data_IF_589518305466
#
_entry.id   IF_589518305466
#
_cell.length_a   1.000
_cell.length_b   1.000
_cell.length_c   1.000
_cell.angle_alpha   90.00
_cell.angle_beta   90.00
_cell.angle_gamma   90.00
#
_symmetry.space_group_name_H-M   'P 1'
#
loop_
_entity.id
_entity.type
_entity.pdbx_description
1 polymer ?
#
# COMPACT_ATOMS: atom_id res chain seq x y z
N UNK A 1 -79.08 24.67 -5.73
CA UNK A 1 -78.40 24.15 -4.89
C UNK A 1 -77.37 23.68 -5.62
N UNK A 2 -76.09 23.90 -5.06
CA UNK A 2 -74.55 23.28 -5.78
C UNK A 2 -73.91 22.60 -4.88
N UNK A 3 -73.74 21.17 -5.50
CA UNK A 3 -72.91 19.94 -5.26
C UNK A 3 -71.77 20.40 -5.42
N UNK A 4 -70.67 20.21 -3.79
CA UNK A 4 -69.27 20.43 -4.38
C UNK A 4 -68.40 19.20 -4.54
N UNK A 5 -67.84 18.71 -5.38
CA UNK A 5 -67.32 17.60 -5.72
C UNK A 5 -66.19 17.85 -4.84
N UNK A 6 -65.08 16.75 -4.00
CA UNK A 6 -63.94 16.45 -3.23
C UNK A 6 -63.02 15.66 -3.90
N UNK A 7 -62.52 16.27 -5.09
CA UNK A 7 -61.20 15.00 -5.50
C UNK A 7 -60.64 15.16 -4.14
N UNK A 8 -59.87 13.69 -3.96
CA UNK A 8 -59.20 13.11 -3.28
C UNK A 8 -57.82 12.67 -4.56
N UNK A 9 -56.95 13.26 -3.88
CA UNK A 9 -55.44 13.20 -4.57
C UNK A 9 -54.53 12.52 -4.15
N UNK A 10 -54.80 11.13 -4.76
CA UNK A 10 -53.92 10.60 -3.92
C UNK A 10 -52.04 10.73 -4.25
N UNK A 11 -51.65 11.14 -3.39
CA UNK A 11 -49.78 11.25 -3.49
C UNK A 11 -49.15 9.74 -3.70
N UNK A 12 -48.79 9.54 -4.82
CA UNK A 12 -47.41 8.34 -4.43
C UNK A 12 -45.96 8.92 -4.15
N UNK A 13 -46.06 8.57 -2.79
CA UNK A 13 -44.28 8.67 -2.69
C UNK A 13 -43.80 8.02 -2.65
N UNK A 14 -42.65 7.91 -3.72
CA UNK A 14 -41.38 7.55 -4.42
C UNK A 14 -40.68 7.65 -2.85
N UNK A 15 -40.61 6.63 -1.83
CA UNK A 15 -39.34 6.56 -0.97
C UNK A 15 -37.90 6.16 -2.06
N UNK A 16 -37.35 6.86 -2.14
CA UNK A 16 -36.00 6.71 -2.86
C UNK A 16 -35.41 5.94 -1.11
N UNK A 17 -34.69 5.06 -1.42
CA UNK A 17 -34.01 3.97 -0.26
C UNK A 17 -32.83 4.75 -0.90
N UNK A 18 -32.29 5.15 -0.02
CA UNK A 18 -30.54 5.95 -0.50
C UNK A 18 -29.94 4.82 -0.32
N UNK A 19 -28.87 3.95 -0.52
CA UNK A 19 -27.84 2.78 0.03
C UNK A 19 -27.40 3.12 1.15
N UNK A 20 -27.22 2.00 1.93
CA UNK A 20 -26.64 2.22 3.35
C UNK A 20 -25.57 3.35 3.73
N UNK A 21 -25.45 4.00 4.38
CA UNK A 21 -23.91 4.55 4.52
C UNK A 21 -23.40 3.63 5.41
N UNK A 22 -23.34 2.60 5.93
CA UNK A 22 -23.02 1.75 6.32
C UNK A 22 -21.66 1.16 6.04
N UNK A 23 -21.52 1.11 4.45
CA UNK A 23 -20.26 0.39 3.36
C UNK A 23 -19.79 1.24 3.15
N UNK A 24 -19.34 2.62 2.98
CA UNK A 24 -18.33 3.54 3.00
C UNK A 24 -17.54 4.04 4.38
N UNK A 25 -17.55 3.42 4.95
CA UNK A 25 -16.60 3.58 6.50
C UNK A 25 -15.19 2.60 5.88
N UNK A 26 -15.89 1.45 5.15
CA UNK A 26 -14.49 0.47 5.46
C UNK A 26 -13.20 0.32 4.78
N UNK A 27 -12.11 0.33 5.55
CA UNK A 27 -10.75 0.14 4.46
C UNK A 27 -10.90 -1.31 3.97
N UNK A 28 -10.52 -1.95 2.88
CA UNK A 28 -10.06 -2.91 2.63
C UNK A 28 -9.06 -3.18 2.02
N UNK A 29 -8.32 -4.37 2.39
CA UNK A 29 -6.62 -4.40 1.97
C UNK A 29 -6.77 -6.11 1.38
N UNK A 30 -6.41 -5.81 0.45
CA UNK A 30 -6.08 -7.18 -0.34
C UNK A 30 -4.35 -7.66 -0.33
N UNK A 31 -3.89 -8.61 0.34
CA UNK A 31 -2.28 -8.94 0.17
C UNK A 31 -2.23 -9.65 -1.07
N UNK A 32 -1.31 -9.56 -1.76
CA UNK A 32 -0.94 -10.11 -3.03
C UNK A 32 -0.02 -10.96 -2.86
N UNK A 33 1.05 -11.16 -1.61
CA UNK A 33 2.42 -11.68 -1.41
C UNK A 33 3.40 -10.47 -1.06
N UNK A 34 4.85 -10.88 -1.17
CA UNK A 34 5.99 -9.80 -0.18
C UNK A 34 5.25 -8.82 0.10
N UNK A 35 5.65 -7.46 -0.14
CA UNK A 35 4.67 -6.19 0.21
C UNK A 35 3.69 -5.42 -0.69
N UNK A 36 3.26 -6.55 -1.32
CA UNK A 36 1.90 -6.27 -2.40
C UNK A 36 0.96 -5.93 -1.85
N UNK A 37 0.35 -4.91 -1.58
CA UNK A 37 -1.09 -4.82 -1.17
C UNK A 37 -2.06 -3.78 -1.86
N UNK A 38 -3.34 -4.19 -2.29
CA UNK A 38 -4.50 -3.56 -3.14
C UNK A 38 -4.92 -2.60 -1.75
N UNK A 39 -5.48 -1.96 -1.21
CA UNK A 39 -6.29 -0.71 -0.62
C UNK A 39 -7.27 0.02 -1.46
N UNK A 40 -8.53 -0.40 -0.84
CA UNK A 40 -9.56 -0.13 -1.14
C UNK A 40 -9.90 0.98 -0.55
N UNK A 41 -10.36 2.12 -0.48
CA UNK A 41 -10.14 3.39 0.73
C UNK A 41 -11.84 3.45 0.37
N UNK A 42 -12.33 4.30 1.76
CA UNK A 42 -13.89 4.49 2.02
C UNK A 42 -14.06 5.48 0.87
N UNK A 43 -13.99 6.04 0.42
CA UNK A 43 -14.08 6.90 -0.87
C UNK A 43 -14.31 6.29 -2.21
N UNK A 44 -13.86 5.27 -2.09
CA UNK A 44 -14.07 4.18 -3.31
C UNK A 44 -12.53 4.85 -4.41
N UNK A 45 -12.00 5.10 -3.82
CA UNK A 45 -10.62 5.05 -4.37
C UNK A 45 -9.47 3.60 -4.05
N UNK A 46 -8.45 3.33 -4.69
CA UNK A 46 -7.90 2.25 -5.44
C UNK A 46 -6.35 2.71 -4.69
N UNK A 47 -5.47 2.52 -3.78
CA UNK A 47 -4.26 2.20 -4.19
C UNK A 47 -3.21 0.98 -4.20
N UNK A 48 -2.60 0.78 -4.84
CA UNK A 48 -1.54 -0.35 -5.11
C UNK A 48 -0.56 -0.56 -4.47
N UNK A 49 0.10 -0.59 -3.76
CA UNK A 49 1.44 -0.56 -3.33
C UNK A 49 2.91 -2.01 -3.65
N UNK A 50 3.69 -1.47 -4.44
CA UNK A 50 4.75 -2.54 -4.24
C UNK A 50 4.44 -3.67 -5.02
N UNK A 51 3.62 -3.61 -6.27
CA UNK A 51 3.17 -4.60 -6.75
C UNK A 51 3.73 -5.72 -7.50
N UNK A 52 4.85 -6.20 -6.77
CA UNK A 52 5.25 -7.55 -7.43
C UNK A 52 4.38 -8.83 -7.55
N UNK A 53 3.54 -8.98 -8.75
CA UNK A 53 2.22 -9.89 -8.46
C UNK A 53 2.39 -11.39 -9.43
N UNK A 54 3.01 -10.77 -10.89
CA UNK A 54 3.05 -11.50 -11.91
C UNK A 54 4.52 -12.41 -11.25
N UNK A 55 5.33 -12.16 -11.11
CA UNK A 55 6.71 -12.83 -10.68
C UNK A 55 6.83 -13.60 -9.33
N UNK A 56 5.67 -13.24 -8.48
CA UNK A 56 5.65 -13.56 -7.52
C UNK A 56 5.84 -14.78 -6.83
N UNK A 57 6.43 -15.99 -6.42
CA UNK A 57 5.95 -17.82 -6.29
C UNK A 57 5.21 -17.56 -5.20
N UNK A 58 4.75 -16.69 -4.06
CA UNK A 58 3.44 -16.47 -3.33
C UNK A 58 2.00 -16.14 -3.92
N UNK A 59 2.29 -15.21 -5.10
CA UNK A 59 0.55 -14.73 -5.53
C UNK A 59 -0.10 -15.49 -5.65
N UNK A 60 -1.54 -15.93 -5.52
CA UNK A 60 -2.19 -16.76 -5.75
C UNK A 60 -2.40 -16.83 -7.45
N UNK A 61 -2.34 -17.96 -8.27
CA UNK A 61 -2.73 -17.57 -9.48
C UNK A 61 -3.64 -16.59 -10.20
N UNK A 62 -4.92 -16.81 -10.04
CA UNK A 62 -6.10 -15.96 -10.37
C UNK A 62 -5.55 -14.51 -10.29
N UNK A 63 -4.56 -14.26 -8.91
CA UNK A 63 -4.49 -12.58 -9.08
C UNK A 63 -3.27 -12.22 -10.23
N UNK A 64 -2.62 -13.34 -10.55
CA UNK A 64 -1.71 -13.09 -11.82
C UNK A 64 -2.03 -12.65 -12.66
N UNK A 65 -3.44 -12.13 -13.12
CA UNK A 65 -3.52 -12.00 -13.92
C UNK A 65 -3.98 -10.42 -13.47
N UNK A 66 -3.50 -9.68 -14.29
CA UNK A 66 -3.40 -8.10 -13.76
C UNK A 66 -4.67 -6.97 -13.74
N UNK A 67 -5.88 -7.93 -15.03
CA UNK A 67 -7.15 -7.25 -15.18
C UNK A 67 -7.70 -7.28 -14.14
N UNK A 68 -7.72 -8.49 -12.91
CA UNK A 68 -8.55 -8.90 -12.14
C UNK A 68 -8.29 -8.15 -10.92
N UNK A 69 -7.28 -7.09 -10.59
CA UNK A 69 -6.84 -5.71 -10.09
C UNK A 69 -7.75 -4.77 -10.01
N UNK A 70 -9.09 -4.98 -11.27
CA UNK A 70 -9.80 -3.32 -11.43
C UNK A 70 -9.33 -2.13 -11.95
N UNK A 71 -10.08 -1.25 -11.78
CA UNK A 71 -9.66 0.03 -11.65
C UNK A 71 -8.57 0.64 -10.63
N UNK A 72 -7.50 1.08 -10.69
CA UNK A 72 -6.46 1.21 -9.97
C UNK A 72 -6.55 2.94 -10.03
N UNK A 73 -6.54 3.88 -8.52
CA UNK A 73 -6.52 5.01 -8.66
C UNK A 73 -4.55 5.69 -8.74
N UNK A 74 -3.78 5.04 -7.79
CA UNK A 74 -2.81 5.70 -7.73
C UNK A 74 -1.60 4.02 -7.52
N UNK A 75 -0.31 4.39 -8.09
CA UNK A 75 0.61 3.21 -7.48
C UNK A 75 1.60 3.21 -6.85
N UNK A 76 1.86 3.20 -5.76
CA UNK A 76 3.32 3.16 -4.87
C UNK A 76 4.48 2.66 -4.78
N UNK A 77 5.46 2.95 -5.21
CA UNK A 77 6.56 1.89 -4.49
C UNK A 77 7.54 2.65 -4.02
N UNK A 78 7.86 1.75 -2.92
CA UNK A 78 8.80 2.19 -1.97
C UNK A 78 10.44 2.04 -1.97
N UNK A 79 10.64 1.46 -3.03
CA UNK A 79 11.96 1.14 -3.80
C UNK A 79 12.19 0.46 -4.87
N UNK A 80 13.95 1.01 -5.71
CA UNK A 80 13.40 -0.01 -7.10
C UNK A 80 13.79 -0.84 -7.31
N UNK A 81 14.04 -2.12 -5.76
CA UNK A 81 14.31 -3.38 -6.15
C UNK A 81 13.29 -4.58 -7.01
N UNK A 82 13.39 -5.14 -7.58
CA UNK A 82 12.05 -6.13 -8.79
C UNK A 82 11.31 -6.71 -8.03
N UNK A 83 11.31 -7.22 -6.69
CA UNK A 83 10.14 -7.70 -6.05
C UNK A 83 9.14 -6.52 -4.82
N UNK A 84 9.65 -5.25 -5.68
CA UNK A 84 8.93 -3.88 -5.42
C UNK A 84 8.01 -3.11 -6.24
N UNK A 85 9.03 -2.62 -7.37
CA UNK A 85 8.81 -2.24 -8.48
C UNK A 85 7.76 -3.15 -9.51
N UNK A 86 8.02 -4.48 -9.22
CA UNK A 86 7.47 -5.70 -10.30
C UNK A 86 6.62 -4.83 -11.66
N UNK A 87 5.34 -4.96 -11.49
CA UNK A 87 4.53 -4.97 -12.66
C UNK A 87 4.00 -3.24 -12.67
N UNK A 88 4.76 -2.22 -11.49
CA UNK A 88 4.52 -0.90 -11.39
C UNK A 88 4.45 -0.28 -12.82
N UNK A 89 5.63 -0.33 -13.78
CA UNK A 89 5.69 0.12 -14.89
C UNK A 89 4.79 -0.27 -16.09
N UNK A 90 4.25 -1.60 -16.14
CA UNK A 90 3.18 -2.37 -16.91
C UNK A 90 1.96 -1.63 -16.60
N UNK A 91 1.27 -1.91 -15.13
CA UNK A 91 0.03 -1.05 -14.63
C UNK A 91 0.06 0.20 -15.23
N UNK A 92 0.52 1.23 -15.00
CA UNK A 92 0.63 2.96 -14.80
C UNK A 92 0.83 2.40 -16.90
N UNK A 93 1.11 2.07 -17.66
CA UNK A 93 1.02 2.66 -19.17
C UNK A 93 0.14 1.51 -19.14
N UNK A 94 -0.91 0.58 -18.97
CA UNK A 94 -1.87 0.10 -19.62
C UNK A 94 -3.38 0.84 -18.33
N UNK A 95 -2.90 1.58 -17.59
CA UNK A 95 -4.23 2.49 -16.78
C UNK A 95 -4.00 3.93 -16.97
N UNK A 96 -3.23 4.41 -17.46
CA UNK A 96 -2.58 5.36 -17.94
C UNK A 96 -2.67 6.51 -16.38
N UNK A 97 -1.80 5.86 -15.43
CA UNK A 97 -1.97 6.35 -13.92
C UNK A 97 -0.58 6.01 -13.73
N UNK A 98 -0.21 7.26 -12.52
CA UNK A 98 0.63 7.87 -11.83
C UNK A 98 1.26 6.89 -10.95
N UNK A 99 2.69 6.46 -10.92
CA UNK A 99 3.65 6.02 -9.92
C UNK A 99 4.11 6.86 -9.09
N UNK A 100 4.18 6.76 -7.64
CA UNK A 100 4.86 7.60 -6.93
C UNK A 100 5.76 6.83 -6.17
N UNK A 101 7.30 7.04 -5.79
CA UNK A 101 8.15 6.50 -5.41
C UNK A 101 9.73 7.69 -5.31
N UNK A 102 10.35 7.05 -4.96
CA UNK A 102 11.98 8.03 -4.46
C UNK A 102 12.04 8.94 -5.63
N UNK A 103 12.75 10.24 -5.51
CA UNK A 103 12.80 10.69 -6.73
C UNK A 103 14.08 10.43 -7.73
N UNK A 104 14.48 9.90 -7.27
CA UNK A 104 15.63 9.05 -8.35
C UNK A 104 15.39 8.31 -9.17
N UNK A 105 14.11 7.09 -8.42
CA UNK A 105 13.40 5.91 -9.35
C UNK A 105 12.61 6.51 -10.56
N UNK A 106 11.98 7.86 -9.90
CA UNK A 106 11.03 8.44 -10.85
C UNK A 106 12.44 8.97 -12.16
N UNK A 107 13.19 9.64 -11.95
CA UNK A 107 14.18 9.97 -12.49
C UNK A 107 14.96 9.11 -13.32
N UNK A 108 15.33 8.04 -13.08
CA UNK A 108 15.71 6.35 -14.00
C UNK A 108 14.82 5.97 -14.37
N UNK A 109 13.44 5.49 -14.25
CA UNK A 109 12.09 5.08 -15.62
C UNK A 109 11.77 6.04 -16.24
N UNK A 110 12.13 7.46 -16.27
CA UNK A 110 12.19 8.28 -17.05
C UNK A 110 13.43 8.38 -18.01
N UNK A 111 14.42 8.44 -17.48
CA UNK A 111 15.52 8.51 -18.08
C UNK A 111 15.43 7.31 -19.14
N UNK A 112 15.63 6.28 -18.87
CA UNK A 112 15.32 5.02 -19.56
C UNK A 112 14.30 4.59 -20.54
N UNK A 113 13.64 5.79 -20.85
CA UNK A 113 12.26 5.89 -21.51
C UNK A 113 11.33 4.63 -20.91
N UNK A 114 11.54 4.22 -19.81
CA UNK A 114 9.88 3.42 -19.45
C UNK A 114 8.96 3.80 -18.95
N UNK A 115 8.77 5.49 -18.39
CA UNK A 115 7.65 5.69 -18.51
C UNK A 115 7.76 7.33 -18.88
N UNK A 116 7.16 8.42 -18.96
CA UNK A 116 6.77 9.84 -19.07
C UNK A 116 7.14 9.81 -17.68
N UNK A 117 7.59 11.80 -17.97
CA UNK A 117 7.60 12.45 -16.68
C UNK A 117 5.83 12.41 -15.81
N UNK A 118 4.84 12.36 -16.71
CA UNK A 118 3.64 12.30 -16.02
C UNK A 118 2.89 10.87 -15.72
N UNK A 119 3.75 9.95 -15.72
CA UNK A 119 3.86 8.85 -15.02
C UNK A 119 4.31 8.85 -14.15
N UNK A 120 5.61 8.95 -13.82
CA UNK A 120 6.45 9.08 -13.17
C UNK A 120 6.76 10.57 -12.41
N UNK A 121 5.96 11.24 -11.69
CA UNK A 121 6.40 12.20 -11.06
C UNK A 121 7.34 12.11 -9.81
N UNK A 122 7.52 13.12 -9.58
CA UNK A 122 8.90 13.28 -8.35
C UNK A 122 8.47 13.62 -7.06
N UNK A 123 8.66 12.59 -5.72
CA UNK A 123 8.29 13.19 -4.40
C UNK A 123 9.56 13.05 -3.36
N UNK A 124 9.73 13.39 -2.80
CA UNK A 124 11.24 13.38 -1.67
C UNK A 124 10.80 12.95 -0.31
N UNK A 125 11.46 12.43 0.51
CA UNK A 125 11.29 11.88 1.70
C UNK A 125 11.05 13.16 2.96
N UNK A 126 9.79 13.02 3.78
CA UNK A 126 9.37 14.48 4.19
C UNK A 126 8.41 14.99 3.50
N UNK A 127 8.12 14.82 2.57
CA UNK A 127 7.39 15.68 1.43
C UNK A 127 5.68 14.47 1.57
N UNK A 128 4.73 15.46 0.78
CA UNK A 128 3.46 15.56 1.52
C UNK A 128 2.83 15.64 -0.02
N UNK A 129 1.88 14.93 -0.59
CA UNK A 129 1.46 14.85 -1.70
C UNK A 129 -0.33 14.00 -1.97
N UNK A 130 -1.06 14.53 -3.20
CA UNK A 130 -2.55 14.71 -2.89
C UNK A 130 -3.14 13.85 -3.74
N UNK A 131 -2.53 12.95 -4.85
CA UNK A 131 -2.27 12.52 -5.94
C UNK A 131 -3.74 11.97 -6.40
N UNK A 132 -4.71 11.65 -5.48
CA UNK A 132 -6.11 10.93 -5.49
C UNK A 132 -7.15 11.95 -4.94
N UNK A 133 -7.14 13.25 -5.02
CA UNK A 133 -7.80 13.87 -4.18
C UNK A 133 -7.40 14.69 -3.13
N UNK A 134 -7.99 15.72 -2.49
CA UNK A 134 -7.27 16.82 -1.52
C UNK A 134 -7.56 15.49 -0.05
N UNK A 135 -8.76 14.70 0.17
CA UNK A 135 -8.85 14.26 1.28
C UNK A 135 -7.85 12.91 2.08
N UNK A 136 -6.79 12.16 0.24
CA UNK A 136 -6.10 10.78 0.80
C UNK A 136 -4.41 12.50 0.78
N UNK A 137 -3.66 12.01 1.91
CA UNK A 137 -2.57 12.50 1.91
C UNK A 137 -1.56 11.15 1.73
N UNK A 138 -0.39 11.55 1.54
CA UNK A 138 0.52 9.75 1.04
C UNK A 138 1.65 10.83 1.15
N UNK A 139 2.53 10.43 2.67
CA UNK A 139 3.70 11.29 2.51
C UNK A 139 4.77 9.67 2.25
N UNK A 140 5.99 10.42 2.05
CA UNK A 140 7.20 9.22 2.43
C UNK A 140 8.06 9.73 3.71
N UNK A 141 8.48 8.84 4.23
CA UNK A 141 9.05 8.51 5.15
C UNK A 141 10.57 7.83 5.12
N UNK A 142 11.69 8.01 5.90
CA UNK A 142 12.68 7.23 6.12
C UNK A 142 12.53 5.48 6.16
N UNK A 143 13.64 4.64 5.80
CA UNK A 143 13.38 3.38 5.30
C UNK A 143 15.04 3.28 5.45
N UNK A 144 15.42 2.11 6.39
CA UNK A 144 16.52 1.89 6.29
C UNK A 144 16.95 0.76 5.77
N UNK A 145 17.11 0.82 3.94
CA UNK A 145 17.87 -0.28 3.32
C UNK A 145 18.11 0.19 1.88
N UNK A 146 18.68 -0.60 1.02
CA UNK A 146 19.44 -0.23 -0.51
C UNK A 146 17.76 0.11 -1.81
N UNK A 147 18.63 0.74 -2.47
CA UNK A 147 17.39 0.72 -3.49
C UNK A 147 18.17 0.97 -4.96
N UNK A 148 18.66 -0.26 -5.84
CA UNK A 148 19.58 -0.07 -7.03
C UNK A 148 18.02 -0.34 -7.64
N UNK A 149 18.09 0.26 -9.21
CA UNK A 149 17.00 -0.32 -10.36
C UNK A 149 18.04 -1.04 -11.15
N UNK A 150 17.77 -2.71 -10.90
CA UNK A 150 18.52 -3.62 -12.14
C UNK A 150 17.38 -3.68 -13.69
N UNK A 151 18.13 -3.03 -14.57
CA UNK A 151 17.66 -2.68 -15.93
C UNK A 151 18.26 -4.16 -16.80
N UNK A 152 17.77 -4.78 -17.42
CA UNK A 152 18.13 -5.36 -18.47
C UNK A 152 17.85 -4.92 -20.17
N UNK A 153 18.92 -4.25 -20.03
CA UNK A 153 18.85 -3.50 -21.55
C UNK A 153 18.28 -4.45 -23.02
N UNK A 154 17.33 -4.24 -23.63
CA UNK A 154 16.48 -5.27 -24.28
C UNK A 154 17.63 -4.96 -25.82
N UNK A 155 17.90 -4.45 -25.89
CA UNK A 155 18.78 -4.10 -27.27
C UNK A 155 20.48 -5.42 -26.58
N UNK A 156 21.01 -4.38 -25.88
CA UNK A 156 22.58 -5.23 -25.68
C UNK A 156 22.25 -6.74 -24.86
N UNK A 157 20.99 -6.92 -24.47
CA UNK A 157 20.70 -7.70 -23.03
C UNK A 157 21.74 -8.19 -22.14
N UNK A 158 22.48 -7.05 -21.88
CA UNK A 158 23.08 -6.45 -20.49
C UNK A 158 22.57 -6.21 -19.60
N UNK A 159 22.48 -6.71 -18.22
CA UNK A 159 22.18 -6.34 -16.83
C UNK A 159 23.12 -5.02 -16.34
N UNK A 160 22.19 -4.20 -16.52
CA UNK A 160 22.47 -2.44 -16.05
C UNK A 160 22.34 -2.35 -14.45
N UNK A 161 22.99 -1.57 -13.41
CA UNK A 161 22.07 -1.21 -12.58
C UNK A 161 22.24 0.32 -12.32
N UNK A 162 20.96 1.00 -12.16
CA UNK A 162 20.75 2.53 -11.99
C UNK A 162 20.33 2.46 -10.55
N UNK A 163 20.39 3.93 -10.49
CA UNK A 163 19.83 4.51 -9.35
C UNK A 163 18.46 4.46 -9.30
N UNK A 164 17.86 3.81 -7.60
CA UNK A 164 16.58 3.63 -7.44
C UNK A 164 16.28 4.56 -6.16
N UNK A 165 17.12 5.93 -6.26
CA UNK A 165 16.67 6.65 -5.70
C UNK A 165 16.60 6.30 -3.57
N UNK A 166 16.87 6.77 -2.61
CA UNK A 166 16.79 6.55 -1.54
C UNK A 166 15.05 5.58 -0.71
N UNK A 167 15.15 4.54 -0.56
CA UNK A 167 14.10 3.80 0.17
C UNK A 167 13.63 4.68 1.00
N UNK A 168 12.23 4.55 0.70
CA UNK A 168 10.72 4.81 2.08
C UNK A 168 9.73 4.05 2.49
N UNK A 169 9.25 4.57 3.49
CA UNK A 169 8.11 3.98 3.60
C UNK A 169 6.90 5.06 3.14
N UNK A 170 5.71 4.69 2.82
CA UNK A 170 4.58 5.21 3.17
C UNK A 170 3.36 5.75 3.92
N UNK A 171 2.83 6.86 4.33
CA UNK A 171 2.25 7.03 5.59
C UNK A 171 0.78 7.52 4.44
N UNK A 172 0.06 6.84 4.39
CA UNK A 172 -1.47 6.96 3.50
C UNK A 172 -2.66 7.20 4.66
N UNK A 173 -2.99 8.84 5.10
CA UNK A 173 -4.10 9.24 5.55
C UNK A 173 -5.35 8.68 4.72
N UNK A 174 -6.37 8.20 5.30
CA UNK A 174 -7.03 7.98 4.27
C UNK A 174 -8.27 9.30 5.19
N UNK A 175 -9.49 9.10 3.74
CA UNK A 175 -10.31 10.67 3.88
C UNK A 175 -11.60 10.69 5.14
N UNK A 176 -11.23 9.46 6.09
CA UNK A 176 -11.96 9.36 7.28
C UNK A 176 -10.74 9.44 8.27
N UNK A 177 -9.73 9.71 7.92
CA UNK A 177 -8.64 9.88 8.99
C UNK A 177 -7.59 8.19 9.49
N UNK A 178 -8.34 7.50 8.92
CA UNK A 178 -7.58 6.40 8.98
C UNK A 178 -6.08 6.35 8.61
N UNK A 179 -5.48 5.94 9.18
CA UNK A 179 -3.80 5.75 8.93
C UNK A 179 -3.03 4.55 8.96
N UNK A 180 -2.64 4.44 7.60
CA UNK A 180 -1.98 3.25 7.23
C UNK A 180 -0.99 3.32 6.94
N UNK A 181 0.44 2.91 7.57
CA UNK A 181 2.34 2.97 7.60
C UNK A 181 2.56 1.75 6.68
N UNK A 182 2.90 2.11 5.58
CA UNK A 182 3.47 0.92 4.68
C UNK A 182 5.12 1.10 5.15
N UNK A 183 5.74 0.06 5.85
CA UNK A 183 7.22 0.33 6.12
C UNK A 183 8.22 0.22 4.83
N UNK A 184 7.48 -0.50 3.88
CA UNK A 184 8.71 -1.26 2.52
C UNK A 184 9.51 -1.93 3.59
N UNK A 185 10.76 -2.12 2.59
CA UNK A 185 11.77 -2.86 2.93
C UNK A 185 12.46 -1.39 3.72
N UNK A 186 12.77 -2.18 5.30
CA UNK A 186 13.71 -1.67 6.59
C UNK A 186 14.31 -2.66 7.21
N UNK A 187 15.30 -2.11 7.80
CA UNK A 187 15.92 -2.59 9.19
C UNK A 187 15.65 -1.41 10.03
N UNK A 188 15.86 -1.88 11.56
CA UNK A 188 15.58 -1.44 12.54
C UNK A 188 16.00 0.16 12.57
N UNK A 189 15.56 0.70 12.85
CA UNK A 189 16.42 2.40 13.08
C UNK A 189 15.30 3.23 14.36
N UNK A 190 15.53 4.56 14.46
CA UNK A 190 15.91 5.18 15.63
C UNK A 190 14.77 6.17 15.34
N UNK A 191 14.41 6.35 14.02
CA UNK A 191 13.61 7.78 13.81
C UNK A 191 11.95 7.05 13.75
N UNK A 192 11.85 6.03 13.72
CA UNK A 192 10.34 5.50 14.02
C UNK A 192 9.81 5.83 15.64
N UNK A 193 10.88 5.98 16.43
CA UNK A 193 10.40 6.56 17.65
C UNK A 193 9.65 8.44 17.44
N UNK A 194 9.95 8.50 16.71
CA UNK A 194 9.37 10.10 15.73
C UNK A 194 8.28 9.88 14.80
N UNK A 195 8.69 9.03 13.96
CA UNK A 195 7.43 8.54 13.49
C UNK A 195 6.44 8.06 13.95
N UNK A 196 5.98 7.02 14.53
CA UNK A 196 4.55 6.42 15.43
C UNK A 196 4.03 7.50 16.25
N UNK A 197 4.70 8.87 16.76
CA UNK A 197 4.00 9.60 17.57
C UNK A 197 3.43 11.04 17.13
N UNK A 198 4.34 11.13 15.35
CA UNK A 198 4.13 12.19 14.60
C UNK A 198 2.76 11.65 13.80
N UNK A 199 2.84 10.25 13.45
CA UNK A 199 2.06 10.11 12.21
C UNK A 199 0.42 8.85 13.11
N UNK A 200 0.78 8.51 13.79
CA UNK A 200 -0.07 7.67 14.61
C UNK A 200 -1.40 7.20 14.25
N UNK A 201 -0.22 5.89 13.14
CA UNK A 201 -0.80 5.11 11.83
C UNK A 201 -1.49 3.58 13.00
N UNK A 202 -2.89 4.19 12.53
CA UNK A 202 -4.10 2.99 12.98
C UNK A 202 -3.42 1.46 12.39
N UNK A 203 -2.90 0.84 11.24
CA UNK A 203 -2.30 0.26 10.65
C UNK A 203 -1.04 0.02 10.41
N UNK A 204 0.03 -0.89 10.45
CA UNK A 204 1.22 -0.85 10.68
C UNK A 204 0.82 -2.39 9.53
N UNK A 205 1.65 -2.17 8.41
CA UNK A 205 2.28 -3.18 7.09
C UNK A 205 3.90 -3.14 7.60
N UNK A 206 4.18 -4.63 7.92
CA UNK A 206 5.68 -4.78 8.53
C UNK A 206 6.15 -5.57 8.18
N UNK A 207 7.58 -5.34 7.26
CA UNK A 207 8.35 -6.95 7.09
C UNK A 207 8.70 -7.50 8.55
N UNK A 208 9.14 -8.45 8.12
CA UNK A 208 9.87 -9.85 9.43
C UNK A 208 10.18 -10.76 8.47
N UNK A 209 10.64 -10.82 7.46
CA UNK A 209 11.49 -11.88 6.80
C UNK A 209 13.23 -12.08 7.24
N UNK A 210 13.50 -11.15 7.82
CA UNK A 210 15.23 -10.87 8.20
C UNK A 210 16.00 -11.22 6.93
N UNK A 211 16.89 -11.52 6.91
CA UNK A 211 18.18 -11.39 5.80
C UNK A 211 18.52 -9.94 5.20
N UNK A 212 17.88 -9.73 4.18
CA UNK A 212 17.26 -8.04 4.00
C UNK A 212 16.48 -6.79 4.21
N UNK A 213 15.59 -7.55 5.50
CA UNK A 213 14.56 -6.75 6.52
C UNK A 213 14.79 -6.74 7.90
N UNK A 214 13.97 -6.18 8.51
CA UNK A 214 14.04 -6.41 10.04
C UNK A 214 13.16 -8.50 10.08
N UNK A 215 14.01 -8.58 10.82
CA UNK A 215 13.87 -9.83 11.58
C UNK A 215 12.63 -9.89 12.22
N UNK A 216 12.47 -10.85 13.17
CA UNK A 216 10.49 -11.13 13.91
C UNK A 216 11.23 -10.62 15.27
N UNK A 217 12.30 -10.28 15.09
CA UNK A 217 12.68 -9.30 17.03
C UNK A 217 12.56 -7.81 16.71
N UNK A 218 13.73 -7.33 15.99
CA UNK A 218 13.56 -6.13 15.56
C UNK A 218 12.15 -5.73 15.06
N UNK A 219 11.23 -6.42 14.45
CA UNK A 219 9.72 -6.09 14.00
C UNK A 219 8.95 -5.71 15.32
N UNK A 220 9.09 -7.14 16.03
CA UNK A 220 8.71 -6.27 17.22
C UNK A 220 9.06 -5.12 18.22
N UNK A 221 10.31 -5.02 17.90
CA UNK A 221 10.61 -3.70 18.95
C UNK A 221 10.14 -2.53 17.78
N UNK A 222 10.31 -2.42 16.44
CA UNK A 222 9.43 -1.59 15.80
C UNK A 222 8.51 -1.01 16.18
N UNK A 223 7.41 -1.96 16.10
CA UNK A 223 6.01 -2.21 16.69
C UNK A 223 5.70 -1.75 17.74
N UNK A 224 6.55 -1.85 19.02
CA UNK A 224 6.88 -1.18 20.50
C UNK A 224 6.71 0.63 20.16
N UNK A 225 7.85 0.61 19.10
CA UNK A 225 8.25 1.94 18.89
C UNK A 225 7.16 2.72 18.52
N UNK A 226 6.13 2.34 17.68
CA UNK A 226 5.32 3.00 16.32
C UNK A 226 3.64 2.86 17.13
N UNK A 227 4.15 2.07 18.08
CA UNK A 227 2.87 1.72 18.54
C UNK A 227 1.24 1.53 17.79
N UNK A 228 0.80 0.81 16.70
CA UNK A 228 -0.18 1.07 16.00
C UNK A 228 -1.15 0.23 16.74
N UNK A 229 -2.20 0.52 16.24
CA UNK A 229 -3.41 -0.33 16.57
C UNK A 229 -3.39 -1.78 16.02
N UNK A 230 -3.78 -2.00 14.78
CA UNK A 230 -2.81 -2.97 14.05
C UNK A 230 -2.20 -3.34 13.37
N UNK A 231 -1.42 -4.68 13.34
CA UNK A 231 -0.18 -4.60 12.36
C UNK A 231 -0.38 -6.01 11.19
N UNK A 232 0.02 -5.93 10.33
CA UNK A 232 -0.05 -7.01 9.54
C UNK A 232 1.53 -7.51 9.13
N UNK A 233 2.04 -8.42 9.61
CA UNK A 233 3.42 -8.78 9.06
C UNK A 233 3.57 -9.40 7.25
N UNK A 234 4.26 -8.77 6.71
CA UNK A 234 4.69 -8.85 5.33
C UNK A 234 6.07 -9.54 5.09
N UNK A 235 6.72 -9.72 3.88
CA UNK A 235 7.65 -9.88 3.35
C UNK A 235 8.50 -10.92 3.78
N UNK A 236 7.94 -12.27 4.32
CA UNK A 236 8.39 -13.06 4.71
C UNK A 236 8.15 -14.68 3.90
N UNK A 237 8.47 -15.46 3.41
CA UNK A 237 8.50 -17.01 3.28
C UNK A 237 8.79 -16.54 1.63
N UNK A 238 8.57 -16.09 0.95
CA UNK A 238 8.41 -15.59 -0.33
C UNK A 238 9.89 -16.66 -0.96
N UNK A 239 11.42 -16.68 -0.38
CA UNK A 239 12.43 -16.96 -0.72
C UNK A 239 13.03 -17.72 0.81
N UNK A 240 13.99 -18.80 0.45
CA UNK A 240 14.30 -19.35 1.78
C UNK A 240 15.24 -18.40 3.06
N UNK A 241 15.48 -17.48 2.05
CA UNK A 241 16.44 -15.91 2.90
C UNK A 241 15.38 -15.27 3.89
N UNK A 242 14.10 -15.27 3.38
CA UNK A 242 13.28 -14.97 4.48
C UNK A 242 12.59 -15.53 5.10
N UNK A 243 13.38 -15.96 5.96
CA UNK A 243 13.00 -17.07 6.93
C UNK A 243 12.08 -16.93 8.61
N UNK A 244 12.05 -15.47 8.79
CA UNK A 244 11.30 -14.97 9.36
C UNK A 244 9.41 -15.68 9.27
N UNK A 245 9.10 -15.70 10.43
CA UNK A 245 7.47 -16.35 10.71
C UNK A 245 6.66 -15.42 11.76
N UNK A 246 5.41 -14.84 11.52
CA UNK A 246 4.17 -14.84 11.92
C UNK A 246 4.61 -15.22 13.66
N UNK A 247 4.72 -16.28 13.75
CA UNK A 247 4.40 -16.74 14.86
C UNK A 247 5.77 -16.60 15.90
N UNK A 248 6.87 -16.48 15.27
CA UNK A 248 8.19 -15.47 15.75
C UNK A 248 7.93 -14.24 16.47
N UNK A 249 7.49 -13.31 15.17
CA UNK A 249 6.89 -11.93 15.62
C UNK A 249 6.08 -11.96 16.35
N UNK A 250 4.77 -13.03 16.71
CA UNK A 250 4.12 -12.99 17.98
C UNK A 250 4.76 -13.14 19.46
N UNK A 251 5.78 -14.22 19.42
CA UNK A 251 6.24 -14.10 20.57
C UNK A 251 7.08 -13.24 20.54
N UNK A 252 8.05 -13.15 20.28
CA UNK A 252 9.16 -11.69 19.87
C UNK A 252 8.43 -10.54 20.63
N UNK A 253 7.08 -10.08 19.70
CA UNK A 253 5.85 -9.07 20.31
C UNK A 253 5.26 -9.03 21.90
N UNK A 254 5.15 -10.33 22.22
CA UNK A 254 4.54 -10.56 23.37
C UNK A 254 2.99 -10.27 23.58
N UNK A 255 3.04 -9.60 25.12
CA UNK A 255 1.71 -8.70 25.69
C UNK A 255 1.63 -7.53 24.74
N UNK A 256 0.78 -6.90 23.97
CA UNK A 256 0.58 -5.53 23.54
C UNK A 256 -0.68 -5.33 23.12
N UNK A 257 -1.11 -3.54 23.43
CA UNK A 257 -2.18 -3.49 22.67
C UNK A 257 -2.44 -3.41 20.88
N UNK A 258 -1.13 -3.47 20.79
CA UNK A 258 -1.29 -3.43 18.99
C UNK A 258 -2.49 -5.35 18.83
N UNK A 259 -3.34 -5.48 17.64
CA UNK A 259 -3.76 -6.05 17.19
C UNK A 259 -3.22 -6.50 15.76
N UNK A 260 -2.39 -8.14 16.51
CA UNK A 260 -2.02 -8.74 14.66
C UNK A 260 -2.87 -9.48 13.97
N UNK A 261 -2.41 -8.52 12.82
CA UNK A 261 -3.52 -9.82 11.77
C UNK A 261 -2.92 -10.83 11.00
N UNK A 262 -2.42 -11.70 11.08
CA UNK A 262 -1.95 -12.48 10.20
C UNK A 262 -2.83 -13.20 9.07
N UNK A 263 -1.89 -12.75 7.70
CA UNK A 263 -3.39 -12.89 6.27
C UNK A 263 -2.41 -13.75 5.91
N UNK A 264 -2.98 -14.81 4.61
CA UNK A 264 -2.28 -15.69 3.77
C UNK A 264 -2.40 -14.60 2.16
N UNK A 265 -1.04 -14.64 1.50
CA UNK A 265 -1.46 -13.82 -0.05
C UNK A 265 -2.78 -14.35 -1.03
N UNK A 266 -3.15 -13.07 -1.40
CA UNK A 266 -4.61 -13.85 -1.47
C UNK A 266 -5.70 -13.41 -0.91
N UNK A 267 -5.67 -12.95 0.17
CA UNK A 267 -6.57 -13.07 1.73
C UNK A 267 -6.82 -11.63 1.46
N UNK A 268 -8.00 -10.96 2.36
CA UNK A 268 -8.61 -9.30 2.57
C UNK A 268 -8.86 -9.45 4.09
N UNK A 269 -8.55 -8.35 4.70
CA UNK A 269 -8.90 -7.39 5.77
C UNK A 269 -9.56 -6.97 5.72
N UNK A 270 -10.70 -5.92 6.26
CA UNK A 270 -11.22 -5.34 6.48
C UNK A 270 -11.05 -4.23 7.75
N UNK A 271 -11.18 -2.82 7.53
CA UNK A 271 -10.74 -2.66 8.73
C UNK A 271 -11.94 -0.79 8.95
N UNK A 272 -12.24 -0.39 10.04
CA UNK A 272 -12.96 1.17 10.58
C UNK A 272 -12.43 1.52 11.13
N UNK A 273 -12.33 2.61 10.97
CA UNK A 273 -11.66 3.43 12.03
C UNK A 273 -12.02 3.30 13.62
N UNK A 274 -11.13 3.41 14.32
CA UNK A 274 -11.14 2.77 15.82
C UNK A 274 -11.88 3.74 16.32
#
# INVERSE_FOLDING_TARGET
MRQRIWGLALGLGLAFTAPALADQEKIELLWLGQSAFRINTPGGKVILVDPFITQNPKTPAEWKDLDKLGKLDVILVTHAHGDHIGDAPTLAKKQNIQIWGPAGLADTLVELGILTPELAPRMAKGGTIHPIGPDIAITQVHAEHSSEFIYVNPETKKREVHVGGEPVGFIIKLENGFTIYHMGDTGLFGDLTLIGPRYRPDLLLIPIGGHFVMDPSDAAEATRMIRPHFAIPMHYGTTPQLAGTPEQYLAALGKTATEVKVMQPGGTAVFDRP
#
